data_IF_187063937018
#
_entry.id   IF_187063937018
#
_cell.length_a   1.000
_cell.length_b   1.000
_cell.length_c   1.000
_cell.angle_alpha   90.00
_cell.angle_beta   90.00
_cell.angle_gamma   90.00
#
_symmetry.space_group_name_H-M   'P 1'
#
loop_
_entity.id
_entity.type
_entity.pdbx_description
1 polymer ?
#
# COMPACT_ATOMS: atom_id res chain seq x y z
N UNK A 1 -11.34 17.28 -3.37
CA UNK A 1 -10.72 17.78 -4.47
C UNK A 1 -10.04 16.32 -4.45
N UNK A 2 -10.76 15.12 -5.49
CA UNK A 2 -10.61 13.77 -5.40
C UNK A 2 -9.20 13.32 -6.29
N UNK A 3 -8.61 13.06 -5.67
CA UNK A 3 -6.92 12.67 -5.89
C UNK A 3 -6.95 11.86 -7.13
N UNK A 4 -7.95 10.72 -7.47
CA UNK A 4 -8.30 9.83 -8.92
C UNK A 4 -8.67 10.46 -9.80
N UNK A 5 -9.54 11.27 -10.14
CA UNK A 5 -9.35 12.48 -11.36
C UNK A 5 -8.15 12.89 -11.25
N UNK A 6 -7.17 13.67 -10.54
CA UNK A 6 -5.44 14.00 -10.83
C UNK A 6 -4.98 12.38 -11.22
N UNK A 7 -5.02 11.74 -10.84
CA UNK A 7 -4.27 10.46 -11.33
C UNK A 7 -4.38 10.15 -12.52
N UNK A 8 -5.78 9.75 -13.06
CA UNK A 8 -6.53 10.04 -14.16
C UNK A 8 -6.04 10.79 -15.25
N UNK A 9 -6.26 12.40 -14.92
CA UNK A 9 -5.91 13.18 -15.82
C UNK A 9 -4.29 12.99 -15.74
N UNK A 10 -3.17 13.11 -15.02
CA UNK A 10 -1.65 12.85 -15.18
C UNK A 10 -1.34 11.28 -15.95
N UNK A 11 -1.96 10.09 -15.69
CA UNK A 11 -2.01 9.02 -16.64
C UNK A 11 -2.16 9.34 -17.88
N UNK A 12 -3.39 10.20 -18.33
CA UNK A 12 -3.92 10.46 -19.71
C UNK A 12 -3.32 10.84 -20.73
N UNK A 13 -2.44 11.45 -19.51
CA UNK A 13 -1.13 12.63 -20.15
C UNK A 13 0.03 12.31 -20.33
N UNK A 14 0.40 10.39 -20.32
CA UNK A 14 1.80 9.78 -20.43
C UNK A 14 2.43 10.09 -19.15
N UNK A 15 1.97 10.24 -17.91
CA UNK A 15 3.01 10.33 -16.80
C UNK A 15 2.71 8.62 -16.34
N UNK A 16 4.47 8.24 -16.47
CA UNK A 16 4.69 7.17 -16.62
C UNK A 16 4.57 6.57 -14.95
N UNK A 17 3.86 5.38 -14.79
CA UNK A 17 3.46 4.53 -13.43
C UNK A 17 4.46 4.64 -12.94
N UNK A 18 5.50 4.04 -13.51
CA UNK A 18 7.40 3.39 -12.68
C UNK A 18 8.35 3.80 -12.87
N UNK A 19 8.11 4.92 -13.60
CA UNK A 19 9.53 5.96 -13.63
C UNK A 19 9.86 6.37 -12.26
N UNK A 20 10.81 5.56 -11.69
CA UNK A 20 11.87 6.13 -11.03
C UNK A 20 12.78 7.24 -10.69
N UNK A 21 12.83 8.31 -10.08
CA UNK A 21 13.68 9.34 -10.15
C UNK A 21 15.24 8.68 -9.46
N UNK A 22 16.34 9.48 -9.09
CA UNK A 22 17.22 8.75 -8.77
C UNK A 22 17.36 8.64 -7.41
N UNK A 23 16.11 9.21 -6.88
CA UNK A 23 15.92 8.54 -5.38
C UNK A 23 15.13 7.32 -5.39
N UNK A 24 14.60 7.15 -6.54
CA UNK A 24 13.71 6.09 -6.88
C UNK A 24 12.56 6.40 -7.01
N UNK A 25 11.80 7.94 -7.01
CA UNK A 25 10.70 8.52 -7.34
C UNK A 25 9.65 8.53 -8.62
N UNK A 26 8.73 7.87 -8.02
CA UNK A 26 7.43 7.71 -9.54
C UNK A 26 7.33 8.83 -9.73
N UNK A 27 7.28 9.29 -11.00
CA UNK A 27 6.93 10.82 -11.83
C UNK A 27 4.93 10.91 -11.25
N UNK A 28 4.54 9.80 -10.92
CA UNK A 28 3.64 10.30 -10.49
C UNK A 28 3.34 11.12 -8.94
N UNK A 29 4.10 10.54 -8.09
CA UNK A 29 3.98 11.04 -6.42
C UNK A 29 4.32 11.97 -6.78
N UNK A 30 5.58 12.93 -7.78
CA UNK A 30 5.38 14.64 -7.63
C UNK A 30 4.73 15.41 -8.16
N UNK A 31 3.68 15.03 -8.96
CA UNK A 31 2.56 15.54 -9.36
C UNK A 31 1.34 15.73 -8.15
N UNK A 32 1.31 14.43 -7.79
CA UNK A 32 0.27 14.35 -6.64
C UNK A 32 1.24 15.34 -4.93
N UNK A 33 1.88 15.10 -5.30
CA UNK A 33 3.10 16.61 -4.02
C UNK A 33 2.32 17.99 -3.89
N UNK A 34 2.48 18.13 -5.83
CA UNK A 34 3.21 19.58 -6.49
C UNK A 34 2.05 20.07 -6.09
N UNK A 35 0.65 19.84 -6.25
CA UNK A 35 -0.57 20.45 -5.98
C UNK A 35 -1.41 20.43 -4.59
N UNK A 36 -0.52 19.68 -3.84
CA UNK A 36 -0.67 19.69 -2.32
C UNK A 36 0.11 20.67 -1.65
N UNK A 37 0.26 21.78 -1.94
CA UNK A 37 1.16 22.94 -1.03
C UNK A 37 1.02 22.78 0.35
N UNK A 38 0.06 22.47 0.93
CA UNK A 38 -0.37 21.74 2.21
C UNK A 38 0.93 20.81 2.64
N UNK A 39 1.11 19.67 2.14
CA UNK A 39 2.03 18.70 2.31
C UNK A 39 3.36 18.49 2.35
N UNK A 40 3.65 20.00 1.54
CA UNK A 40 5.12 20.57 1.66
C UNK A 40 5.79 21.25 3.20
N UNK A 41 4.54 21.82 3.51
CA UNK A 41 5.04 22.69 4.77
C UNK A 41 5.26 21.51 6.23
N UNK A 42 4.83 20.09 5.89
CA UNK A 42 5.45 19.13 6.91
C UNK A 42 6.55 18.18 6.84
N UNK A 43 7.06 18.83 5.45
CA UNK A 43 8.45 18.09 4.70
C UNK A 43 9.39 18.80 5.65
N UNK A 44 9.64 18.40 7.29
CA UNK A 44 10.42 18.52 8.47
C UNK A 44 11.77 17.55 8.25
N UNK A 45 12.83 17.90 7.80
CA UNK A 45 14.23 16.75 7.47
C UNK A 45 14.36 15.55 8.45
N UNK A 46 13.71 14.42 7.71
CA UNK A 46 14.71 13.11 7.06
C UNK A 46 14.00 12.20 6.90
N UNK A 47 12.49 12.60 5.99
CA UNK A 47 12.04 11.35 5.85
C UNK A 47 12.25 11.32 3.97
N UNK A 48 13.09 10.51 3.29
CA UNK A 48 13.19 10.13 2.17
C UNK A 48 12.95 8.66 2.14
N UNK A 49 12.64 8.51 0.76
CA UNK A 49 12.02 6.99 0.37
C UNK A 49 10.76 6.63 0.03
N UNK A 50 9.71 6.38 -0.76
CA UNK A 50 9.40 5.89 -1.94
C UNK A 50 8.26 4.68 -2.20
N UNK A 51 8.46 4.50 -3.43
CA UNK A 51 7.21 3.36 -4.68
C UNK A 51 5.86 4.06 -4.16
N UNK A 52 4.59 3.11 -4.64
CA UNK A 52 3.43 3.85 -4.72
C UNK A 52 2.55 3.33 -3.15
N UNK A 53 3.01 3.11 -2.53
CA UNK A 53 2.57 2.47 -1.22
C UNK A 53 2.67 3.78 -0.08
N UNK A 54 3.66 4.63 -0.51
CA UNK A 54 4.29 6.16 0.31
C UNK A 54 3.03 7.27 0.28
N UNK A 55 2.72 7.39 -1.23
CA UNK A 55 1.68 8.07 -1.04
C UNK A 55 -0.16 7.71 -1.20
N UNK A 56 -0.11 6.65 -1.02
CA UNK A 56 -1.43 5.71 -0.49
C UNK A 56 -1.63 5.56 0.58
N UNK A 57 -0.35 5.17 1.65
CA UNK A 57 -0.39 4.97 3.04
C UNK A 57 -0.51 6.78 3.92
N UNK A 58 0.33 7.58 2.92
CA UNK A 58 0.09 9.08 3.82
C UNK A 58 -1.42 9.26 3.37
N UNK A 59 -1.88 9.29 1.98
CA UNK A 59 -3.29 9.70 1.89
C UNK A 59 -4.27 9.10 2.67
N UNK A 60 -4.10 7.96 3.22
CA UNK A 60 -4.75 6.50 4.14
C UNK A 60 -5.13 7.62 5.49
N UNK A 61 -3.94 8.43 5.94
CA UNK A 61 -4.07 8.81 6.90
C UNK A 61 -4.67 10.49 6.70
N UNK A 62 -5.27 10.61 5.72
CA UNK A 62 -5.80 12.08 5.62
C UNK A 62 -6.75 12.01 4.53
N UNK A 63 -6.93 10.75 3.80
CA UNK A 63 -8.29 10.87 3.02
C UNK A 63 -8.75 10.49 3.95
N UNK A 64 -10.14 11.27 4.21
CA UNK A 64 -11.52 11.39 4.94
C UNK A 64 -12.47 10.41 4.68
N UNK A 65 -12.21 9.21 3.41
CA UNK A 65 -13.08 8.20 3.19
C UNK A 65 -11.99 6.92 2.62
N UNK A 66 -12.08 5.70 3.32
CA UNK A 66 -11.79 4.89 3.06
C UNK A 66 -11.91 4.02 1.51
N UNK A 67 -13.40 4.31 0.88
CA UNK A 67 -13.06 4.14 -0.29
C UNK A 67 -12.28 4.70 -1.31
N UNK A 68 -12.21 6.11 -1.15
CA UNK A 68 -11.30 6.87 -1.96
C UNK A 68 -10.05 6.18 -2.22
N UNK A 69 -9.46 5.37 -1.37
CA UNK A 69 -8.05 5.32 -1.40
C UNK A 69 -8.13 3.82 -2.17
N UNK A 70 -8.73 2.79 -2.01
CA UNK A 70 -9.11 1.65 -2.86
C UNK A 70 -9.04 2.25 -4.13
N UNK A 71 -10.18 2.56 -4.24
CA UNK A 71 -10.56 2.91 -6.24
C UNK A 71 -9.09 3.17 -6.48
N UNK A 72 -8.61 4.37 -5.71
CA UNK A 72 -7.02 4.61 -6.12
C UNK A 72 -6.29 3.76 -6.77
N UNK A 73 -5.73 2.57 -5.73
CA UNK A 73 -5.03 1.76 -5.71
C UNK A 73 -5.56 0.78 -7.28
N UNK A 74 -6.66 0.52 -7.26
CA UNK A 74 -7.55 -0.34 -8.25
C UNK A 74 -6.69 0.65 -9.31
N UNK A 75 -6.87 1.86 -9.59
CA UNK A 75 -6.43 2.43 -10.89
C UNK A 75 -4.78 2.39 -11.18
N UNK A 76 -4.74 2.72 -9.74
CA UNK A 76 -2.46 2.53 -10.28
C UNK A 76 -2.62 0.73 -10.61
N UNK A 77 -3.39 0.02 -10.20
CA UNK A 77 -2.82 -1.43 -10.62
C UNK A 77 -3.43 -2.03 -12.00
N UNK A 78 -4.29 -1.02 -12.00
CA UNK A 78 -5.08 -1.55 -13.58
C UNK A 78 -4.27 -0.36 -14.64
N UNK A 79 -3.18 0.37 -14.60
CA UNK A 79 -2.49 0.93 -15.38
C UNK A 79 -1.36 0.27 -14.76
N UNK A 80 -0.95 -0.64 -14.74
CA UNK A 80 0.77 -1.49 -14.58
C UNK A 80 1.29 -1.15 -13.43
N UNK A 81 1.22 -0.46 -12.36
CA UNK A 81 1.90 -0.41 -11.08
C UNK A 81 2.24 -1.37 -10.87
N UNK A 82 3.26 -1.91 -10.62
CA UNK A 82 3.98 -2.97 -9.30
C UNK A 82 3.61 -3.59 -8.32
N UNK A 83 2.21 -4.76 -8.26
CA UNK A 83 1.97 -5.09 -6.96
C UNK A 83 2.30 -5.79 -5.96
N UNK A 84 3.39 -6.12 -6.64
CA UNK A 84 4.78 -6.84 -5.57
C UNK A 84 6.12 -5.61 -5.10
N UNK A 85 5.75 -4.33 -5.61
CA UNK A 85 6.78 -3.59 -5.56
C UNK A 85 6.78 -3.18 -3.84
N UNK A 86 8.38 -3.51 -3.41
CA UNK A 86 8.66 -3.70 -2.13
C UNK A 86 9.16 -2.48 -1.73
N UNK A 87 9.00 -2.18 -0.68
CA UNK A 87 9.65 -0.34 -0.24
C UNK A 87 10.41 -0.95 1.51
N UNK A 88 10.76 -0.02 2.04
CA UNK A 88 11.55 -0.17 2.89
C UNK A 88 11.59 -1.59 3.90
N UNK A 89 12.71 -1.98 4.67
CA UNK A 89 12.29 -3.60 5.05
C UNK A 89 11.86 -4.52 4.08
N UNK A 90 12.21 -4.01 2.87
CA UNK A 90 11.42 -5.17 2.01
C UNK A 90 10.10 -5.36 2.12
N UNK A 91 9.43 -5.03 2.97
CA UNK A 91 7.89 -4.94 3.13
C UNK A 91 6.97 -4.84 1.39
N UNK A 92 6.55 -5.83 1.36
CA UNK A 92 4.86 -6.26 -0.27
C UNK A 92 4.45 -5.00 0.61
N UNK A 93 3.69 -4.70 -0.64
CA UNK A 93 2.13 -4.06 -0.48
C UNK A 93 1.26 -4.79 0.40
N UNK A 94 1.19 -6.11 0.41
CA UNK A 94 0.39 -7.30 1.04
C UNK A 94 0.73 -7.17 2.70
N UNK A 95 2.11 -7.38 2.86
CA UNK A 95 2.28 -7.05 3.93
C UNK A 95 1.84 -6.08 4.95
N UNK A 96 1.45 -4.99 4.28
CA UNK A 96 1.32 -3.48 4.86
C UNK A 96 -0.61 -3.91 5.19
N UNK A 97 -1.12 -4.39 3.76
CA UNK A 97 -2.46 -4.34 4.26
C UNK A 97 -2.70 -5.26 5.09
N UNK A 98 -2.09 -6.54 5.47
CA UNK A 98 -2.53 -7.46 6.28
C UNK A 98 -2.24 -7.40 7.77
N UNK A 99 -1.00 -6.44 8.05
CA UNK A 99 -0.58 -5.80 9.53
C UNK A 99 -1.80 -4.51 9.91
N UNK A 100 -2.29 -3.66 8.84
CA UNK A 100 -3.05 -2.87 8.96
C UNK A 100 -4.56 -3.12 9.09
N UNK A 101 -5.19 -4.59 8.99
CA UNK A 101 -6.27 -5.58 9.00
C UNK A 101 -6.82 -5.16 7.55
N UNK A 102 -6.68 -4.30 6.49
CA UNK A 102 -7.65 -3.72 5.42
C UNK A 102 -8.18 -4.78 4.26
N UNK A 103 -9.02 -5.45 4.89
CA UNK A 103 -9.71 -7.08 3.95
C UNK A 103 -9.94 -6.42 2.65
N UNK A 104 -10.19 -4.84 2.49
CA UNK A 104 -10.77 -4.72 1.04
C UNK A 104 -9.39 -5.06 0.19
N UNK A 105 -8.14 -4.18 1.04
CA UNK A 105 -6.96 -3.76 0.02
C UNK A 105 -6.28 -5.16 0.22
N UNK A 106 -5.69 -5.88 0.67
CA UNK A 106 -5.40 -7.56 0.97
C UNK A 106 -6.23 -8.00 -0.51
N UNK A 107 -7.62 -8.02 -0.74
CA UNK A 107 -8.61 -8.74 -1.61
C UNK A 107 -8.05 -8.38 -3.07
N UNK A 108 -7.85 -6.73 -3.26
CA UNK A 108 -7.55 -5.99 -4.23
C UNK A 108 -5.88 -6.20 -5.06
N UNK A 109 -5.04 -6.38 -3.92
CA UNK A 109 -3.70 -6.15 -4.35
C UNK A 109 -3.92 -8.39 -4.43
N UNK A 110 -4.42 -9.34 -3.80
CA UNK A 110 -4.18 -10.68 -4.01
C UNK A 110 -4.80 -10.92 -5.95
N UNK A 111 -5.60 -10.17 -5.58
CA UNK A 111 -6.31 -10.12 -7.54
C UNK A 111 -5.73 -9.91 -8.79
N UNK A 112 -5.31 -8.61 -7.81
CA UNK A 112 -4.07 -8.49 -8.90
C UNK A 112 -2.14 -9.30 -8.92
N UNK A 113 -2.01 -9.84 -8.62
CA UNK A 113 -1.27 -11.23 -8.61
C UNK A 113 0.07 -10.56 -7.54
N UNK A 114 -0.41 -10.30 -6.37
CA UNK A 114 0.14 -9.87 -5.13
C UNK A 114 0.71 -11.24 -4.64
N UNK A 115 1.85 -11.66 -4.52
CA UNK A 115 2.88 -12.63 -3.89
C UNK A 115 2.31 -12.55 -2.51
N UNK A 116 1.73 -13.73 -2.10
CA UNK A 116 1.02 -14.32 -0.76
C UNK A 116 2.07 -14.50 0.27
N UNK A 117 3.22 -15.35 -0.59
CA UNK A 117 4.16 -16.03 0.11
C UNK A 117 5.84 -14.52 -0.05
N UNK A 118 5.52 -13.71 -0.11
CA UNK A 118 6.28 -12.55 -0.96
C UNK A 118 7.25 -12.49 1.06
N UNK A 119 8.58 -12.19 0.59
CA UNK A 119 9.50 -12.23 2.46
C UNK A 119 10.18 -11.08 1.59
N UNK A 120 9.53 -10.01 3.63
CA UNK A 120 10.41 -8.80 3.86
C UNK A 120 11.64 -8.94 4.82
N UNK A 121 12.23 -8.79 4.78
CA UNK A 121 14.19 -8.05 5.26
C UNK A 121 14.40 -9.32 6.83
N UNK A 122 13.33 -9.30 7.31
CA UNK A 122 13.49 -10.26 8.55
C UNK A 122 12.62 -11.53 7.96
N UNK A 123 12.74 -11.73 6.49
CA UNK A 123 12.24 -13.73 6.42
C UNK A 123 10.83 -13.96 6.91
N UNK A 124 10.19 -12.65 6.97
CA UNK A 124 9.06 -12.97 7.20
C UNK A 124 7.64 -13.04 6.26
N UNK A 125 6.70 -13.57 6.10
CA UNK A 125 5.68 -13.78 4.89
C UNK A 125 4.64 -12.68 5.57
N UNK A 126 3.32 -12.26 4.88
CA UNK A 126 2.35 -11.17 5.50
C UNK A 126 1.79 -12.10 6.25
N UNK A 127 1.66 -13.28 5.85
CA UNK A 127 1.01 -14.13 6.95
C UNK A 127 1.53 -14.50 8.51
N UNK A 128 3.01 -14.11 8.64
CA UNK A 128 3.73 -14.33 10.21
C UNK A 128 3.62 -12.96 10.40
N UNK A 129 3.17 -11.87 10.21
CA UNK A 129 3.16 -10.55 10.46
C UNK A 129 1.70 -10.38 11.16
N UNK A 130 0.76 -10.82 10.44
CA UNK A 130 -0.85 -11.07 10.97
C UNK A 130 -0.68 -11.84 12.48
N UNK A 131 -0.26 -12.89 12.53
CA UNK A 131 0.15 -13.52 13.62
C UNK A 131 0.36 -13.13 14.84
N UNK A 132 1.97 -12.66 14.70
CA UNK A 132 2.77 -11.52 15.56
C UNK A 132 1.69 -10.49 15.83
N UNK A 133 0.62 -10.05 15.15
CA UNK A 133 -0.10 -8.46 15.61
C UNK A 133 -1.33 -9.36 16.03
N UNK A 134 -1.89 -10.62 16.34
CA UNK A 134 -3.08 -11.26 16.37
C UNK A 134 -2.72 -11.41 18.00
N UNK A 135 -0.99 -11.68 18.25
CA UNK A 135 -0.61 -12.43 19.63
C UNK A 135 -0.37 -10.74 20.94
N UNK A 136 -0.82 -9.64 19.95
CA UNK A 136 -0.29 -8.29 20.88
C UNK A 136 -1.47 -7.44 20.87
N UNK A 137 -2.68 -7.90 20.26
CA UNK A 137 -3.97 -7.14 20.68
C UNK A 137 -4.73 -7.68 21.12
N UNK A 138 -5.23 -6.90 21.78
CA UNK A 138 -6.23 -6.79 22.78
C UNK A 138 -7.61 -6.26 22.01
N UNK A 139 -7.89 -5.27 20.95
CA UNK A 139 -9.09 -4.80 20.85
C UNK A 139 -9.98 -6.33 19.92
N UNK A 140 -10.80 -6.36 20.88
CA UNK A 140 -11.83 -7.83 19.83
C UNK A 140 -12.59 -7.26 18.24
N UNK A 141 -12.13 -5.57 18.08
CA UNK A 141 -12.66 -6.30 16.76
C UNK A 141 -11.67 -5.93 15.85
N UNK A 142 -10.56 -5.51 16.25
CA UNK A 142 -9.36 -5.35 15.35
C UNK A 142 -8.49 -6.97 15.27
N UNK A 143 -8.75 -7.59 16.66
CA UNK A 143 -8.53 -9.22 16.18
C UNK A 143 -9.71 -9.81 15.50
N UNK A 144 -11.24 -9.40 15.14
CA UNK A 144 -11.99 -10.20 13.96
C UNK A 144 -11.02 -9.74 12.75
N UNK A 145 -10.70 -9.11 12.61
CA UNK A 145 -10.31 -8.09 10.90
C UNK A 145 -9.21 -8.52 11.04
N UNK A 146 -8.15 -8.92 11.59
CA UNK A 146 -7.13 -9.70 11.56
C UNK A 146 -6.90 -11.39 11.32
N UNK A 147 -8.16 -11.76 12.05
CA UNK A 147 -8.74 -13.05 11.81
C UNK A 147 -9.32 -13.47 10.71
N UNK A 148 -9.52 -12.10 9.89
CA UNK A 148 -10.37 -12.26 8.11
C UNK A 148 -9.37 -12.37 7.45
N UNK A 149 -8.56 -11.35 7.47
CA UNK A 149 -7.25 -11.05 6.33
C UNK A 149 -6.19 -12.42 6.79
N UNK A 150 -5.97 -12.89 7.87
CA UNK A 150 -5.45 -14.65 7.94
C UNK A 150 -6.32 -15.69 7.31
N UNK A 151 -7.54 -15.66 7.36
CA UNK A 151 -8.28 -16.49 7.05
C UNK A 151 -7.98 -16.37 4.76
N UNK A 152 -8.30 -15.15 4.93
CA UNK A 152 -7.63 -14.86 3.17
C UNK A 152 -6.56 -15.19 2.59
N UNK A 153 -5.64 -14.95 3.53
CA UNK A 153 -3.75 -15.37 3.29
C UNK A 153 -4.00 -16.89 3.50
N UNK A 154 -4.36 -17.50 4.10
CA UNK A 154 -4.55 -19.13 4.41
C UNK A 154 -4.97 -19.87 2.84
N UNK A 155 -6.24 -19.41 2.68
CA UNK A 155 -7.38 -19.25 1.50
C UNK A 155 -6.39 -19.60 -0.13
N UNK A 156 -5.42 -18.48 -0.20
CA UNK A 156 -4.39 -18.18 -1.34
C UNK A 156 -2.94 -18.84 -1.01
N UNK A 157 -3.05 -19.37 -0.49
CA UNK A 157 -1.54 -20.40 -0.30
C UNK A 157 -1.26 -19.84 0.51
N UNK A 158 -0.61 -18.51 1.36
CA UNK A 158 -0.14 -17.62 2.52
C UNK A 158 0.34 -19.35 3.64
N UNK A 159 1.72 -19.22 3.45
CA UNK A 159 2.67 -20.13 4.16
C UNK A 159 3.08 -19.50 5.18
N UNK A 160 3.72 -19.93 6.89
CA UNK A 160 4.54 -19.53 7.53
C UNK A 160 5.93 -19.89 7.43
N UNK A 161 6.62 -19.50 7.95
CA UNK A 161 8.58 -19.17 8.27
C UNK A 161 9.08 -19.10 8.99
#
# INVERSE_FOLDING_TARGET
>A
MHYKEIAEFLLSHGASINMQDKNGEIALHHAIMHDCKELSKFIDDKIEYLAINLLAMKLWNKLRNPMDFNDLIELLLSNGADVNAKFKESHSPLHVASVKYNIKLVEILISHGADVNALNEIDKTPLDNVIKRESLEDDTDILEKLKKVRRILISHGGKLR
#
